data_IF_659783289244
#
_entry.id   IF_659783289244
#
_cell.length_a   1.000
_cell.length_b   1.000
_cell.length_c   1.000
_cell.angle_alpha   90.00
_cell.angle_beta   90.00
_cell.angle_gamma   90.00
#
_symmetry.space_group_name_H-M   'P 1'
#
loop_
_entity.id
_entity.type
_entity.pdbx_description
1 polymer ?
#
# COMPACT_ATOMS: atom_id res chain seq x y z
N UNK A 1 -22.97 -3.89 -20.46
CA UNK A 1 -22.99 -3.90 -19.19
C UNK A 1 -21.98 -2.73 -18.86
N UNK A 2 -22.14 -2.02 -17.80
CA UNK A 2 -21.72 -0.86 -17.26
C UNK A 2 -20.07 -1.23 -17.21
N UNK A 3 -19.23 -1.27 -18.18
CA UNK A 3 -17.64 -2.00 -18.16
C UNK A 3 -16.47 -1.27 -17.03
N UNK A 4 -17.11 -0.02 -16.65
CA UNK A 4 -16.34 1.10 -15.71
C UNK A 4 -16.57 0.60 -14.51
N UNK A 5 -17.44 -0.21 -13.82
CA UNK A 5 -17.94 -0.91 -12.44
C UNK A 5 -16.85 -1.83 -12.24
N UNK A 6 -16.76 -3.07 -13.30
CA UNK A 6 -16.63 -4.39 -12.73
C UNK A 6 -14.84 -4.04 -13.16
N UNK A 7 -14.19 -3.09 -14.32
CA UNK A 7 -13.08 -3.92 -14.07
C UNK A 7 -12.05 -3.52 -12.64
N UNK A 8 -12.39 -2.78 -12.22
CA UNK A 8 -11.19 -2.68 -10.51
C UNK A 8 -12.29 -2.75 -9.37
N UNK A 9 -13.53 -3.61 -9.80
CA UNK A 9 -13.95 -4.18 -8.87
C UNK A 9 -13.50 -4.64 -7.41
N UNK A 10 -12.37 -5.75 -7.95
CA UNK A 10 -11.88 -6.52 -7.02
C UNK A 10 -11.02 -5.70 -6.10
N UNK A 11 -10.39 -4.68 -7.13
CA UNK A 11 -9.48 -4.04 -6.43
C UNK A 11 -10.06 -3.05 -5.30
N UNK A 12 -10.74 -2.62 -5.83
CA UNK A 12 -11.46 -1.29 -5.02
C UNK A 12 -11.73 -2.05 -3.36
N UNK A 13 -12.43 -3.45 -3.44
CA UNK A 13 -12.95 -4.56 -2.60
C UNK A 13 -11.30 -4.90 -1.92
N UNK A 14 -10.29 -5.09 -2.22
CA UNK A 14 -8.96 -4.92 -1.74
C UNK A 14 -8.52 -3.88 -1.07
N UNK A 15 -8.44 -3.17 -1.45
CA UNK A 15 -8.18 -1.45 -1.12
C UNK A 15 -9.04 -1.40 0.49
N UNK A 16 -10.65 -1.14 0.51
CA UNK A 16 -11.67 -0.99 1.38
C UNK A 16 -11.58 -2.08 2.64
N UNK A 17 -10.75 -2.91 2.30
CA UNK A 17 -10.87 -4.07 3.20
C UNK A 17 -9.41 -3.71 4.49
N UNK A 18 -8.41 -3.46 3.39
CA UNK A 18 -7.32 -2.91 3.81
C UNK A 18 -8.01 -1.75 4.86
N UNK A 19 -8.44 -0.61 4.62
CA UNK A 19 -8.77 0.43 4.78
C UNK A 19 -9.24 0.15 6.46
N UNK A 20 -10.69 -1.01 6.09
CA UNK A 20 -11.76 -0.79 7.27
C UNK A 20 -10.67 -2.04 8.58
N UNK A 21 -9.52 -2.80 8.03
CA UNK A 21 -8.69 -3.30 8.98
C UNK A 21 -7.96 -2.37 10.14
N UNK A 22 -7.21 -1.46 8.98
CA UNK A 22 -6.60 -0.67 10.17
C UNK A 22 -7.38 0.23 10.28
N UNK A 23 -8.44 0.54 10.37
CA UNK A 23 -9.05 1.52 11.30
C UNK A 23 -9.51 0.93 12.21
N UNK A 24 -10.30 -0.26 11.85
CA UNK A 24 -10.43 -1.40 13.37
C UNK A 24 -9.53 -1.76 14.35
N UNK A 25 -8.32 -2.04 13.73
CA UNK A 25 -7.64 -2.41 14.70
C UNK A 25 -7.03 -1.55 15.48
N UNK A 26 -6.46 0.20 14.86
CA UNK A 26 -6.23 1.25 15.56
C UNK A 26 -7.01 1.57 17.11
N UNK A 27 -8.02 1.28 16.41
CA UNK A 27 -9.34 1.84 17.15
C UNK A 27 -9.64 0.94 18.45
N UNK A 28 -9.34 -0.76 18.39
CA UNK A 28 -9.28 -1.73 18.90
C UNK A 28 -8.31 -1.42 19.94
N UNK A 29 -7.24 -1.61 19.65
CA UNK A 29 -5.84 -1.75 20.59
C UNK A 29 -5.91 -0.05 20.98
N UNK A 30 -6.53 1.14 21.19
CA UNK A 30 -6.30 2.02 21.42
C UNK A 30 -6.86 2.12 23.04
N UNK A 31 -7.30 0.75 23.45
CA UNK A 31 -7.80 0.82 24.73
C UNK A 31 -6.54 -0.52 25.44
N UNK A 32 -5.90 -1.49 24.58
CA UNK A 32 -5.65 -2.37 25.15
C UNK A 32 -4.39 -2.58 25.72
N UNK A 33 -4.03 -3.59 26.74
CA UNK A 33 -2.59 -3.24 27.07
C UNK A 33 -1.64 -3.94 26.25
N UNK A 34 -0.08 -3.78 26.57
CA UNK A 34 1.27 -4.01 25.84
C UNK A 34 1.08 -5.38 25.49
N UNK A 35 0.82 -6.59 26.35
CA UNK A 35 0.67 -8.18 25.44
C UNK A 35 -0.07 -8.03 24.33
N UNK A 36 -1.09 -7.39 24.34
CA UNK A 36 -1.95 -7.58 23.49
C UNK A 36 -1.48 -7.11 22.11
N UNK A 37 -1.00 -5.58 22.55
CA UNK A 37 -0.07 -4.78 21.38
C UNK A 37 0.85 -5.51 20.94
N UNK A 38 1.82 -6.39 21.54
CA UNK A 38 2.48 -7.28 20.77
C UNK A 38 2.69 -8.17 19.83
N UNK A 39 1.04 -9.22 20.19
CA UNK A 39 0.39 -9.83 19.36
C UNK A 39 -0.16 -9.25 18.22
N UNK A 40 -0.71 -8.45 18.42
CA UNK A 40 -1.36 -7.47 17.07
C UNK A 40 -0.30 -7.03 16.21
N UNK A 41 1.03 -6.61 17.03
CA UNK A 41 2.03 -6.47 16.09
C UNK A 41 2.38 -7.34 14.91
N UNK A 42 2.66 -8.52 15.83
CA UNK A 42 3.50 -9.72 15.31
C UNK A 42 2.37 -10.42 13.87
N UNK A 43 1.43 -10.26 14.32
CA UNK A 43 -0.09 -10.73 13.19
C UNK A 43 -0.12 -9.69 12.09
N UNK A 44 0.76 -8.35 12.25
CA UNK A 44 0.50 -7.20 11.28
C UNK A 44 1.50 -7.38 10.38
N UNK A 45 2.26 -7.88 10.81
CA UNK A 45 4.45 -8.39 10.41
C UNK A 45 4.06 -9.55 9.42
N UNK A 46 3.27 -10.34 10.11
CA UNK A 46 3.20 -11.87 9.23
C UNK A 46 2.22 -11.35 8.04
N UNK A 47 1.37 -10.84 8.42
CA UNK A 47 0.29 -10.65 7.06
C UNK A 47 1.40 -9.41 6.23
N UNK A 48 1.71 -8.94 6.45
CA UNK A 48 2.79 -8.03 5.77
C UNK A 48 3.72 -8.38 4.82
N UNK A 49 4.54 -9.64 5.18
CA UNK A 49 5.50 -10.10 5.05
C UNK A 49 4.91 -11.40 3.52
N UNK A 50 3.53 -12.25 4.15
CA UNK A 50 2.70 -12.82 3.35
C UNK A 50 2.10 -11.87 1.97
N UNK A 51 2.27 -10.66 1.89
CA UNK A 51 1.89 -10.28 0.90
C UNK A 51 2.94 -9.96 0.12
N UNK A 52 4.33 -9.61 0.83
CA UNK A 52 5.87 -9.27 0.07
C UNK A 52 5.70 -10.29 -0.62
N UNK A 53 5.93 -11.60 0.19
CA UNK A 53 5.97 -12.49 -0.62
C UNK A 53 5.16 -13.08 -2.16
N UNK A 54 3.40 -12.76 -1.74
CA UNK A 54 2.74 -12.87 -3.22
C UNK A 54 3.61 -11.82 -4.42
N UNK A 55 3.98 -10.80 -3.73
CA UNK A 55 4.57 -9.60 -5.13
C UNK A 55 6.15 -10.09 -5.68
N UNK A 56 6.71 -10.68 -4.82
CA UNK A 56 7.80 -11.57 -5.04
C UNK A 56 7.17 -12.78 -6.42
N UNK A 57 6.27 -13.35 -6.31
CA UNK A 57 6.37 -14.60 -6.93
C UNK A 57 5.84 -13.44 -8.02
N UNK A 58 4.68 -12.71 -8.31
CA UNK A 58 4.58 -11.81 -9.14
C UNK A 58 5.67 -11.73 -10.20
N UNK A 59 6.97 -10.94 -9.23
CA UNK A 59 7.84 -10.63 -10.06
C UNK A 59 8.70 -12.15 -11.17
N UNK A 60 8.69 -13.23 -10.61
CA UNK A 60 9.65 -13.78 -10.60
C UNK A 60 8.44 -14.79 -11.82
N UNK A 61 6.89 -15.35 -12.02
CA UNK A 61 6.30 -16.02 -12.06
C UNK A 61 5.23 -15.96 -13.27
N UNK A 62 5.08 -14.44 -13.15
CA UNK A 62 4.31 -13.42 -13.77
C UNK A 62 3.76 -14.06 -15.43
N UNK A 63 3.31 -14.42 -15.86
CA UNK A 63 2.74 -14.37 -17.65
C UNK A 63 2.80 -13.47 -18.40
N UNK A 64 2.34 -12.03 -17.75
CA UNK A 64 2.68 -10.72 -18.25
C UNK A 64 3.85 -9.90 -17.72
N UNK A 65 4.86 -9.65 -18.60
CA UNK A 65 6.13 -8.86 -18.51
C UNK A 65 5.55 -7.50 -17.92
N UNK A 66 4.73 -6.81 -18.64
CA UNK A 66 4.49 -5.84 -17.71
C UNK A 66 3.81 -6.01 -16.26
N UNK A 67 3.51 -6.24 -15.52
CA UNK A 67 3.25 -6.94 -14.65
C UNK A 67 4.40 -7.24 -13.84
N UNK A 68 4.87 -8.19 -13.92
CA UNK A 68 6.53 -8.69 -13.71
C UNK A 68 7.65 -7.24 -13.84
N UNK A 69 7.38 -5.87 -14.40
CA UNK A 69 8.46 -4.72 -14.57
C UNK A 69 7.48 -4.32 -13.31
N UNK A 70 6.21 -4.23 -13.18
CA UNK A 70 5.65 -3.34 -12.26
C UNK A 70 6.06 -3.88 -10.62
N UNK A 71 6.10 -5.22 -10.88
CA UNK A 71 5.76 -5.65 -9.15
C UNK A 71 7.22 -5.41 -8.68
N UNK A 72 8.27 -5.54 -9.63
CA UNK A 72 9.82 -5.53 -9.24
C UNK A 72 9.63 -4.03 -8.82
N UNK A 73 9.36 -2.72 -9.41
CA UNK A 73 9.71 -1.50 -9.66
C UNK A 73 9.00 -1.24 -8.25
N UNK A 74 7.38 -1.18 -7.97
CA UNK A 74 6.65 -1.80 -6.73
C UNK A 74 7.72 -2.25 -5.51
N UNK A 75 8.54 -3.35 -5.20
CA UNK A 75 9.02 -4.31 -4.22
C UNK A 75 10.31 -3.33 -4.11
N UNK A 76 10.97 -2.42 -4.76
CA UNK A 76 12.27 -2.02 -5.30
C UNK A 76 12.08 -0.48 -4.18
N UNK A 77 10.93 0.13 -4.45
CA UNK A 77 9.91 0.99 -3.85
C UNK A 77 10.16 1.12 -2.42
N UNK A 78 9.22 -0.07 -1.97
CA UNK A 78 8.61 -0.46 -0.36
C UNK A 78 10.01 -0.70 0.38
N UNK A 79 10.88 -1.32 -0.65
CA UNK A 79 12.30 -1.86 0.35
C UNK A 79 12.95 -0.41 0.80
N UNK A 80 13.19 0.18 -0.48
CA UNK A 80 14.01 1.24 -0.23
C UNK A 80 13.38 2.85 0.62
N UNK A 81 12.12 2.56 0.39
CA UNK A 81 11.53 3.72 1.44
C UNK A 81 11.69 3.37 3.14
N UNK A 82 11.19 1.98 3.13
CA UNK A 82 11.55 1.27 5.09
C UNK A 82 13.00 1.57 5.26
N UNK A 83 13.84 1.19 4.25
CA UNK A 83 15.07 1.68 4.47
C UNK A 83 15.89 3.27 5.34
N UNK A 84 15.63 3.78 4.14
CA UNK A 84 15.71 5.17 4.35
C UNK A 84 14.55 5.47 5.23
N UNK A 85 13.68 5.57 5.80
CA UNK A 85 13.28 5.86 6.79
C UNK A 85 13.38 5.44 8.00
N UNK A 86 14.08 4.17 8.16
CA UNK A 86 14.39 3.82 9.60
C UNK A 86 16.09 3.90 9.80
N UNK A 87 17.24 4.36 8.90
CA UNK A 87 18.01 4.96 8.93
C UNK A 87 18.04 6.86 9.50
N UNK A 88 16.64 7.27 9.08
CA UNK A 88 16.61 8.49 9.34
C UNK A 88 16.19 9.20 10.36
N UNK A 89 15.13 7.97 11.07
CA UNK A 89 14.96 7.95 12.11
C UNK A 89 16.13 7.85 13.43
N UNK A 90 16.76 7.17 13.02
CA UNK A 90 18.03 6.59 13.90
C UNK A 90 18.59 7.40 14.20
N UNK A 91 18.89 8.75 12.83
CA UNK A 91 19.73 9.80 12.75
C UNK A 91 19.24 10.99 13.65
N UNK A 92 17.37 11.16 13.49
CA UNK A 92 16.94 12.41 14.19
C UNK A 92 16.70 12.24 15.40
N UNK A 93 16.59 10.66 16.07
CA UNK A 93 16.21 10.16 17.43
C UNK A 93 17.52 9.27 18.04
N UNK A 94 18.84 10.06 17.80
CA UNK A 94 19.74 9.31 18.78
C UNK A 94 19.41 8.59 19.89
N UNK A 95 19.53 7.47 20.39
CA UNK A 95 19.25 7.38 21.90
C UNK A 95 20.20 7.90 22.95
N UNK A 96 20.11 9.05 22.88
CA UNK A 96 20.33 9.19 24.68
C UNK A 96 20.75 8.56 25.87
N UNK A 97 21.69 8.77 26.68
CA UNK A 97 21.32 8.11 28.22
C UNK A 97 19.92 9.14 28.72
N UNK A 98 19.17 8.23 29.30
CA UNK A 98 17.99 8.91 29.68
C UNK A 98 16.74 9.26 29.02
N UNK A 99 16.81 9.25 27.56
CA UNK A 99 15.69 9.86 26.67
C UNK A 99 15.38 8.89 25.58
N UNK A 100 15.97 7.62 25.90
CA UNK A 100 16.01 6.61 24.47
C UNK A 100 14.47 6.12 24.17
N UNK A 101 13.41 5.98 25.49
CA UNK A 101 12.04 5.21 25.13
C UNK A 101 11.09 6.41 24.43
N UNK A 102 11.16 7.71 25.04
CA UNK A 102 10.65 8.78 24.40
C UNK A 102 10.84 9.30 23.21
N UNK A 103 12.31 9.02 22.71
CA UNK A 103 12.67 9.76 21.05
C UNK A 103 12.48 7.97 20.75
N UNK A 104 12.17 7.17 20.85
CA UNK A 104 11.56 5.79 20.54
C UNK A 104 10.17 5.76 19.82
N UNK A 105 9.62 6.07 21.12
CA UNK A 105 7.79 6.21 20.73
C UNK A 105 7.77 7.57 19.66
N UNK A 106 8.33 8.92 19.62
CA UNK A 106 8.54 9.83 19.19
C UNK A 106 8.60 9.60 17.64
N UNK A 107 9.48 8.84 17.40
CA UNK A 107 9.91 8.34 15.99
C UNK A 107 9.14 7.18 15.42
N UNK A 108 8.29 6.86 16.26
CA UNK A 108 7.62 5.02 16.01
C UNK A 108 6.14 5.79 15.55
N UNK A 109 5.68 6.96 16.02
CA UNK A 109 4.56 7.69 15.96
C UNK A 109 5.11 8.70 14.20
N UNK A 110 6.07 9.37 14.43
CA UNK A 110 6.68 10.27 12.72
C UNK A 110 6.33 9.06 11.72
N UNK A 111 6.78 8.17 12.04
CA UNK A 111 7.03 6.55 10.75
C UNK A 111 5.55 6.12 10.68
N UNK A 112 4.26 6.22 11.51
CA UNK A 112 3.19 5.23 11.37
C UNK A 112 2.62 6.34 10.59
N UNK A 113 2.51 8.29 11.11
CA UNK A 113 2.25 8.98 9.98
C UNK A 113 2.70 8.86 9.16
N UNK A 114 3.87 9.19 8.34
CA UNK A 114 4.64 9.05 7.25
C UNK A 114 3.86 7.63 6.38
N UNK A 115 3.52 6.48 6.68
CA UNK A 115 2.94 6.03 6.27
C UNK A 115 1.76 5.45 6.08
N UNK A 116 1.05 6.31 6.89
CA UNK A 116 -0.64 6.65 6.26
C UNK A 116 -0.32 7.71 5.33
N UNK A 117 0.50 8.70 5.38
CA UNK A 117 0.18 9.52 4.47
C UNK A 117 0.53 9.17 2.82
N UNK A 118 1.53 8.33 3.05
CA UNK A 118 2.30 7.64 1.72
C UNK A 118 1.66 6.78 1.22
N UNK A 119 -0.06 5.87 1.94
CA UNK A 119 -0.64 4.96 1.46
C UNK A 119 -1.97 6.06 1.01
N UNK A 120 -1.93 7.29 1.40
CA UNK A 120 -3.17 8.36 1.04
C UNK A 120 -2.52 9.00 -0.36
N UNK A 121 -1.35 8.83 -0.80
CA UNK A 121 -0.96 9.83 -1.46
C UNK A 121 -1.26 8.16 -3.12
N UNK A 122 -0.85 7.22 -2.61
CA UNK A 122 -0.90 5.80 -3.67
C UNK A 122 -2.08 5.74 -3.68
N UNK A 123 -3.35 6.22 -2.98
CA UNK A 123 -4.45 5.89 -3.53
C UNK A 123 -5.16 6.70 -3.93
N UNK A 124 -4.69 8.10 -4.25
CA UNK A 124 -4.78 8.93 -4.92
C UNK A 124 -3.81 8.94 -6.65
N UNK A 125 -2.96 8.21 -6.28
CA UNK A 125 -2.33 8.08 -7.87
C UNK A 125 -2.67 6.67 -8.73
N UNK A 126 -3.45 5.96 -7.41
CA UNK A 126 -4.24 4.77 -8.43
C UNK A 126 -5.77 5.41 -8.97
N UNK A 127 -6.17 6.42 -8.31
CA UNK A 127 -7.12 7.20 -9.20
C UNK A 127 -6.89 7.64 -10.26
N UNK A 128 -6.00 8.33 -10.64
CA UNK A 128 -4.73 8.91 -11.71
C UNK A 128 -5.00 7.87 -12.86
N UNK A 129 -4.40 6.79 -12.57
CA UNK A 129 -4.11 4.99 -13.40
C UNK A 129 -5.60 4.85 -13.76
N UNK A 130 -6.40 4.99 -12.90
CA UNK A 130 -7.51 4.07 -13.13
C UNK A 130 -8.46 5.08 -14.02
N UNK A 131 -8.58 6.59 -14.13
CA UNK A 131 -9.03 7.30 -15.13
C UNK A 131 -8.20 7.21 -16.52
N UNK A 132 -7.18 7.42 -16.46
CA UNK A 132 -6.31 7.15 -17.60
C UNK A 132 -6.78 5.81 -18.17
N UNK A 133 -7.04 4.89 -17.68
CA UNK A 133 -7.49 3.47 -18.78
C UNK A 133 -9.03 3.59 -19.00
N UNK A 134 -9.71 4.14 -17.87
CA UNK A 134 -11.34 4.83 -18.55
C UNK A 134 -11.31 5.04 -20.02
N UNK A 135 -10.93 6.12 -19.84
CA UNK A 135 -10.33 7.29 -21.01
C UNK A 135 -10.10 6.38 -22.18
N UNK A 136 -9.30 6.00 -22.08
CA UNK A 136 -8.45 5.03 -23.44
C UNK A 136 -9.32 4.34 -23.31
N UNK A 137 -9.61 3.70 -22.90
CA UNK A 137 -10.97 2.13 -23.16
C UNK A 137 -12.09 2.83 -23.54
N UNK A 138 -12.80 3.93 -23.59
CA UNK A 138 -13.37 5.00 -23.82
C UNK A 138 -13.43 5.65 -25.62
N UNK A 139 -12.21 5.73 -25.86
CA UNK A 139 -11.86 6.34 -26.82
C UNK A 139 -11.27 4.96 -27.96
N UNK A 140 -11.01 3.97 -27.54
CA UNK A 140 -11.49 2.69 -28.43
C UNK A 140 -12.53 2.08 -28.72
N UNK A 141 -13.61 2.20 -27.17
CA UNK A 141 -15.05 2.07 -27.61
C UNK A 141 -15.71 2.82 -29.09
N UNK A 142 -15.37 4.30 -28.76
CA UNK A 142 -16.03 5.46 -29.96
C UNK A 142 -15.57 5.27 -31.22
N UNK A 143 -14.02 4.31 -31.64
CA UNK A 143 -13.91 4.36 -32.61
C UNK A 143 -14.11 3.02 -33.09
N UNK A 144 -14.54 1.80 -32.33
CA UNK A 144 -15.06 0.76 -32.91
C UNK A 144 -16.40 0.71 -32.98
N UNK A 145 -17.33 1.75 -32.64
CA UNK A 145 -18.46 1.95 -33.68
C UNK A 145 -18.71 2.91 -34.51
N UNK A 146 -17.64 3.59 -34.55
CA UNK A 146 -17.60 5.03 -36.09
C UNK A 146 -17.31 3.48 -37.06
N UNK A 147 -16.32 2.14 -36.73
CA UNK A 147 -15.77 1.18 -37.76
C UNK A 147 -17.37 0.72 -38.25
N UNK A 148 -18.27 -0.24 -37.25
CA UNK A 148 -19.36 -0.70 -37.33
C UNK A 148 -20.63 -0.06 -38.47
N UNK A 149 -20.67 1.48 -38.48
CA UNK A 149 -21.77 2.19 -38.53
C UNK A 149 -21.53 2.81 -40.61
N UNK A 150 -19.99 2.27 -40.64
CA UNK A 150 -19.84 2.27 -42.13
C UNK A 150 -19.77 1.20 -43.06
#
# INVERSE_FOLDING_TARGET
MKLNQDFFAIKLYEMEQQYGKLQSRLRICGGEDHEKIREELEKAEDEYEEKTLLLRESVAESRSQAVSVLAKAQLECQQKAEKLLKEQLEQCFPSKPGQGKENEAEAAALYAEYAMDFSTQAMQYALIAALKAIDLQMSIEEERRKENDE
#
